data_IF_146534924328
#
_entry.id   IF_146534924328
#
_cell.length_a   1.000
_cell.length_b   1.000
_cell.length_c   1.000
_cell.angle_alpha   90.00
_cell.angle_beta   90.00
_cell.angle_gamma   90.00
#
_symmetry.space_group_name_H-M   'P 1'
#
loop_
_entity.id
_entity.type
_entity.pdbx_description
1 polymer ?
#
# COMPACT_ATOMS: atom_id res chain seq x y z
N UNK A 1 -18.79 15.77 -11.72
CA UNK A 1 -18.34 15.57 -10.37
C UNK A 1 -18.92 16.63 -9.28
N UNK A 2 -18.79 18.07 -9.44
CA UNK A 2 -19.01 18.84 -8.61
C UNK A 2 -20.37 19.14 -8.70
N UNK A 3 -21.33 18.15 -9.12
CA UNK A 3 -23.07 18.49 -8.85
C UNK A 3 -23.01 17.37 -7.43
N UNK A 4 -22.81 16.55 -6.81
CA UNK A 4 -22.92 15.98 -6.14
C UNK A 4 -22.93 16.20 -4.58
N UNK A 5 -22.39 17.43 -3.83
CA UNK A 5 -22.34 17.46 -2.73
C UNK A 5 -22.80 18.96 -2.16
N UNK A 6 -24.34 18.90 -2.09
CA UNK A 6 -25.30 19.78 -1.05
C UNK A 6 -25.08 19.20 0.35
N UNK A 7 -24.47 19.69 1.15
CA UNK A 7 -24.05 19.27 2.27
C UNK A 7 -25.19 19.74 3.09
N UNK A 8 -25.77 18.93 4.01
CA UNK A 8 -26.73 19.95 5.36
C UNK A 8 -26.33 20.62 6.37
N UNK A 9 -26.77 21.67 6.87
CA UNK A 9 -26.66 22.85 7.08
C UNK A 9 -25.75 22.60 8.58
N UNK A 10 -26.44 21.43 9.58
CA UNK A 10 -25.89 21.11 10.87
C UNK A 10 -24.57 20.22 10.92
N UNK A 11 -23.80 20.15 9.53
CA UNK A 11 -22.75 19.39 9.25
C UNK A 11 -21.30 20.20 9.26
N UNK A 12 -21.54 21.57 9.20
CA UNK A 12 -20.02 22.52 9.33
C UNK A 12 -19.26 22.55 10.44
N UNK A 13 -19.01 21.74 11.43
CA UNK A 13 -18.35 21.53 12.13
C UNK A 13 -17.33 20.20 12.25
N UNK A 14 -16.16 20.73 13.22
CA UNK A 14 -15.32 19.07 13.36
C UNK A 14 -15.85 18.37 14.20
N UNK A 15 -16.68 16.98 14.23
CA UNK A 15 -17.27 16.44 15.04
C UNK A 15 -16.43 15.80 16.13
N UNK A 16 -17.17 15.73 17.86
CA UNK A 16 -15.86 14.60 18.15
C UNK A 16 -15.78 13.42 18.10
N UNK A 17 -16.88 13.08 17.21
CA UNK A 17 -16.27 11.85 16.12
C UNK A 17 -15.43 11.47 15.09
N UNK A 18 -14.47 12.87 14.73
CA UNK A 18 -13.56 12.92 14.44
C UNK A 18 -12.46 12.82 14.67
N UNK A 19 -12.40 13.36 15.94
CA UNK A 19 -11.15 13.38 17.00
C UNK A 19 -10.82 12.13 16.87
N UNK A 20 -12.09 11.01 17.25
CA UNK A 20 -12.24 10.10 17.87
C UNK A 20 -11.36 9.34 16.80
N UNK A 21 -11.69 9.14 15.86
CA UNK A 21 -11.48 8.16 14.61
C UNK A 21 -9.80 8.64 14.38
N UNK A 22 -9.43 10.28 14.18
CA UNK A 22 -8.47 10.16 13.73
C UNK A 22 -7.31 9.90 14.97
N UNK A 23 -7.38 9.89 16.35
CA UNK A 23 -7.19 9.12 17.18
C UNK A 23 -6.93 7.53 17.06
N UNK A 24 -7.69 6.99 16.81
CA UNK A 24 -7.77 5.36 16.21
C UNK A 24 -6.41 5.59 14.85
N UNK A 25 -6.84 6.50 14.17
CA UNK A 25 -5.88 6.12 12.93
C UNK A 25 -4.46 6.03 13.42
N UNK A 26 -4.53 7.24 14.46
CA UNK A 26 -2.67 7.26 15.16
C UNK A 26 -2.08 6.24 15.65
N UNK A 27 -2.53 5.26 16.47
CA UNK A 27 -2.50 4.41 17.06
C UNK A 27 -2.37 3.34 16.45
N UNK A 28 -3.03 2.92 15.68
CA UNK A 28 -3.84 1.49 14.49
C UNK A 28 -2.22 0.66 14.79
N UNK A 29 -1.38 0.87 14.55
CA UNK A 29 0.13 0.53 14.43
C UNK A 29 0.35 -0.12 15.52
N UNK A 30 0.22 0.46 16.09
CA UNK A 30 0.57 0.33 18.22
C UNK A 30 0.00 -1.02 18.34
N UNK A 31 -1.21 -0.88 18.07
CA UNK A 31 -2.57 -2.34 18.35
C UNK A 31 -1.76 -3.45 17.03
N UNK A 32 -1.39 -3.09 16.38
CA UNK A 32 -0.81 -4.31 15.31
C UNK A 32 0.54 -4.89 15.88
N UNK A 33 1.28 -3.92 16.52
CA UNK A 33 2.53 -4.46 16.86
C UNK A 33 2.19 -4.79 18.68
N UNK A 34 1.49 -4.35 19.38
CA UNK A 34 0.66 -5.48 21.01
C UNK A 34 0.20 -6.49 20.43
N UNK A 35 -0.65 -6.41 19.03
CA UNK A 35 -1.22 -7.76 19.00
C UNK A 35 0.28 -8.73 18.36
N UNK A 36 1.07 -8.58 17.96
CA UNK A 36 2.17 -9.45 17.35
C UNK A 36 3.14 -9.79 19.10
N UNK A 37 3.11 -8.62 19.64
CA UNK A 37 3.44 -8.94 20.67
C UNK A 37 3.08 -10.05 21.85
N UNK A 38 1.59 -10.25 21.98
CA UNK A 38 0.84 -10.89 22.50
C UNK A 38 1.11 -12.00 22.16
N UNK A 39 0.62 -12.00 20.63
CA UNK A 39 0.90 -13.64 19.18
C UNK A 39 2.41 -14.14 19.90
N UNK A 40 3.46 -13.27 20.03
CA UNK A 40 4.98 -13.70 20.67
C UNK A 40 4.94 -14.12 21.72
N UNK A 41 4.63 -14.03 22.92
CA UNK A 41 4.76 -14.25 24.37
C UNK A 41 3.82 -15.07 24.53
N UNK A 42 2.61 -15.52 24.05
CA UNK A 42 1.19 -16.18 24.78
C UNK A 42 1.16 -17.69 23.58
N UNK A 43 1.92 -17.19 22.34
CA UNK A 43 1.28 -18.41 20.84
C UNK A 43 -0.17 -18.29 20.47
N UNK A 44 -1.27 -17.54 20.84
CA UNK A 44 -2.31 -17.15 20.56
C UNK A 44 -2.14 -15.11 19.75
N UNK A 45 -3.19 -15.79 18.67
CA UNK A 45 -3.65 -14.46 18.54
C UNK A 45 -5.13 -14.25 18.96
N UNK A 46 -5.36 -12.88 19.61
CA UNK A 46 -6.05 -12.40 20.26
C UNK A 46 -7.14 -11.80 18.96
N UNK A 47 -7.04 -11.66 18.38
CA UNK A 47 -7.82 -10.77 17.24
C UNK A 47 -8.00 -9.36 17.33
N UNK A 48 -7.44 -8.84 18.35
CA UNK A 48 -7.38 -7.15 19.07
C UNK A 48 -7.29 -6.23 17.36
N UNK A 49 -6.14 -6.45 16.49
CA UNK A 49 -5.98 -5.36 15.47
C UNK A 49 -7.30 -5.87 14.38
N UNK A 50 -7.84 -6.93 14.13
CA UNK A 50 -9.03 -6.94 13.48
C UNK A 50 -10.31 -5.87 14.02
N UNK A 51 -10.43 -6.46 15.31
CA UNK A 51 -11.97 -5.89 15.98
C UNK A 51 -11.54 -4.38 16.14
N UNK A 52 -9.89 -3.57 16.26
CA UNK A 52 -9.88 -2.20 16.21
C UNK A 52 -10.46 -1.53 15.22
N UNK A 53 -9.78 -2.44 13.60
CA UNK A 53 -9.77 -1.81 11.87
C UNK A 53 -11.70 -1.90 12.04
N UNK A 54 -12.12 -3.03 12.45
CA UNK A 54 -13.47 -3.01 12.83
C UNK A 54 -14.27 -1.78 13.32
N UNK A 55 -14.23 -1.36 14.30
CA UNK A 55 -14.47 -0.30 14.87
C UNK A 55 -14.29 1.07 14.74
N UNK A 56 -12.91 1.17 13.60
CA UNK A 56 -12.78 2.67 12.88
C UNK A 56 -13.11 2.30 11.68
N UNK A 57 -13.31 1.38 10.93
CA UNK A 57 -13.85 1.15 9.77
C UNK A 57 -15.27 1.61 9.89
N UNK A 58 -15.92 1.30 11.02
CA UNK A 58 -17.59 1.51 11.44
C UNK A 58 -17.68 2.74 11.77
N UNK A 59 -16.72 3.60 12.37
CA UNK A 59 -16.68 4.82 12.56
C UNK A 59 -16.27 6.13 11.88
N UNK A 60 -15.69 5.57 10.21
CA UNK A 60 -15.42 6.33 9.73
C UNK A 60 -17.15 6.01 8.40
N UNK A 61 -17.79 5.15 8.20
CA UNK A 61 -18.63 4.62 7.66
C UNK A 61 -20.10 5.64 8.34
N UNK A 62 -19.68 5.55 9.77
CA UNK A 62 -21.02 6.57 10.69
C UNK A 62 -20.99 7.84 10.14
N UNK A 63 -19.50 8.35 10.28
CA UNK A 63 -18.96 9.72 9.81
C UNK A 63 -19.91 9.92 8.32
N UNK A 64 -19.37 9.25 7.19
CA UNK A 64 -19.59 9.22 6.12
C UNK A 64 -21.10 9.51 6.06
N UNK A 65 -21.80 8.30 6.70
CA UNK A 65 -23.60 8.28 6.36
C UNK A 65 -24.05 9.48 6.70
N UNK A 66 -23.48 9.94 7.81
CA UNK A 66 -23.77 11.49 8.30
C UNK A 66 -23.46 12.81 7.74
N UNK A 67 -23.09 12.69 6.49
CA UNK A 67 -22.11 13.75 6.03
C UNK A 67 -22.51 13.74 4.81
N UNK A 68 -22.23 12.60 4.13
CA UNK A 68 -22.41 12.39 2.36
C UNK A 68 -23.66 10.83 2.38
N UNK A 69 -24.73 11.08 2.25
CA UNK A 69 -25.49 9.63 1.86
C UNK A 69 -25.43 8.85 0.75
N UNK A 70 -24.85 9.88 -0.61
CA UNK A 70 -24.36 8.85 -1.83
C UNK A 70 -23.57 8.41 -1.86
N UNK A 71 -22.50 8.62 -1.30
CA UNK A 71 -21.21 8.12 -0.93
C UNK A 71 -21.36 6.88 0.03
N UNK A 72 -21.99 7.13 0.64
CA UNK A 72 -22.11 5.27 1.87
C UNK A 72 -22.89 4.40 0.82
N UNK A 73 -23.77 4.86 -0.18
CA UNK A 73 -24.02 3.72 -0.53
C UNK A 73 -23.42 2.90 -1.51
N UNK A 74 -22.22 3.50 -1.77
CA UNK A 74 -21.08 2.82 -2.96
C UNK A 74 -20.08 1.62 -1.81
N UNK A 75 -20.45 2.33 -0.47
CA UNK A 75 -19.47 0.64 0.05
C UNK A 75 -20.00 -0.45 -0.06
N UNK A 76 -21.45 -0.40 0.44
CA UNK A 76 -22.61 -1.70 0.03
C UNK A 76 -22.34 -2.42 -1.24
N UNK A 77 -22.35 -1.22 -2.08
CA UNK A 77 -22.60 -1.95 -3.23
C UNK A 77 -20.97 -2.94 -4.48
N UNK A 78 -20.46 -1.89 -3.99
CA UNK A 78 -18.98 -2.44 -3.91
C UNK A 78 -18.83 -3.84 -3.20
N UNK A 79 -19.19 -3.81 -2.45
CA UNK A 79 -19.28 -5.53 -1.20
C UNK A 79 -19.94 -6.43 -1.89
N UNK A 80 -21.34 -5.79 -2.33
CA UNK A 80 -22.38 -7.32 -2.61
C UNK A 80 -21.39 -7.45 -4.41
N UNK A 81 -20.35 -6.47 -4.68
CA UNK A 81 -20.02 -6.60 -6.37
C UNK A 81 -18.84 -7.92 -6.37
N UNK A 82 -18.63 -7.57 -5.15
CA UNK A 82 -16.95 -8.67 -5.34
C UNK A 82 -17.36 -10.42 -4.10
N UNK A 83 -18.35 -10.07 -3.53
CA UNK A 83 -19.49 -11.70 -3.18
C UNK A 83 -19.31 -12.90 -3.78
N UNK A 84 -20.24 -12.82 -4.79
CA UNK A 84 -21.20 -13.57 -5.75
C UNK A 84 -20.23 -15.09 -6.14
N UNK A 85 -18.90 -14.88 -6.56
CA UNK A 85 -18.01 -16.28 -6.44
C UNK A 85 -17.94 -16.88 -4.92
N UNK A 86 -17.31 -16.33 -4.14
CA UNK A 86 -16.86 -16.59 -2.96
C UNK A 86 -18.46 -17.32 -2.33
N UNK A 87 -19.39 -16.56 -2.11
CA UNK A 87 -20.66 -16.70 -1.66
C UNK A 87 -21.12 -18.18 -2.46
N UNK A 88 -20.98 -18.24 -3.61
CA UNK A 88 -21.32 -19.32 -4.34
C UNK A 88 -20.60 -20.86 -4.41
N UNK A 89 -18.82 -20.59 -3.69
CA UNK A 89 -18.25 -21.71 -3.11
C UNK A 89 -18.19 -21.94 -1.95
N UNK A 90 -19.07 -21.04 -1.05
CA UNK A 90 -19.25 -21.40 0.33
C UNK A 90 -20.42 -22.32 0.39
N UNK A 91 -21.33 -21.89 -0.48
CA UNK A 91 -22.86 -22.63 -0.78
C UNK A 91 -22.60 -24.13 -1.22
N UNK A 92 -21.59 -24.89 -1.82
CA UNK A 92 -20.84 -25.95 -2.12
C UNK A 92 -20.37 -26.77 -1.36
N UNK A 93 -19.00 -25.91 -0.82
CA UNK A 93 -18.19 -26.56 0.06
C UNK A 93 -18.74 -26.47 1.90
N UNK A 94 -19.23 -25.22 2.00
CA UNK A 94 -19.87 -25.27 3.64
C UNK A 94 -18.65 -24.33 4.22
N UNK A 95 -18.68 -24.72 5.22
CA UNK A 95 -17.40 -23.75 6.08
C UNK A 95 -17.30 -22.09 6.62
N UNK A 96 -16.45 -21.65 6.65
CA UNK A 96 -16.80 -19.92 7.02
C UNK A 96 -16.49 -19.37 5.97
N UNK A 97 -17.18 -18.55 5.56
CA UNK A 97 -16.97 -17.28 4.55
C UNK A 97 -16.11 -15.94 5.43
N UNK A 98 -15.51 -15.97 6.80
CA UNK A 98 -15.26 -14.81 7.47
C UNK A 98 -13.89 -14.32 6.99
N UNK A 99 -13.07 -15.56 6.39
CA UNK A 99 -11.55 -14.71 5.70
C UNK A 99 -12.39 -14.07 4.47
N UNK A 100 -13.20 -14.87 3.63
CA UNK A 100 -13.53 -13.94 2.51
C UNK A 100 -14.20 -12.64 2.79
N UNK A 101 -15.01 -12.47 3.82
CA UNK A 101 -15.61 -11.06 3.81
C UNK A 101 -14.44 -10.20 4.35
N UNK A 102 -13.36 -10.78 4.89
CA UNK A 102 -12.59 -9.90 5.93
C UNK A 102 -11.84 -9.08 5.03
N UNK A 103 -11.45 -10.25 4.32
CA UNK A 103 -10.25 -9.48 2.36
C UNK A 103 -11.27 -8.66 2.05
N UNK A 104 -12.45 -9.00 1.41
CA UNK A 104 -13.73 -8.11 1.18
C UNK A 104 -13.63 -6.37 1.63
N UNK A 105 -13.75 -6.29 3.03
CA UNK A 105 -13.78 -5.29 3.65
C UNK A 105 -12.54 -4.76 3.73
N UNK A 106 -10.99 -5.52 3.44
CA UNK A 106 -9.87 -5.02 3.58
C UNK A 106 -9.57 -4.11 2.29
N UNK A 107 -9.85 -4.61 1.06
CA UNK A 107 -10.05 -4.25 -0.37
C UNK A 107 -10.76 -2.79 -0.22
N UNK A 108 -12.13 -2.86 0.37
CA UNK A 108 -12.64 -1.86 0.26
C UNK A 108 -12.29 -0.68 1.13
N UNK A 109 -11.76 -1.01 2.33
CA UNK A 109 -11.28 0.40 3.46
C UNK A 109 -10.39 0.94 2.88
N UNK A 110 -9.32 1.49 2.07
CA UNK A 110 -8.90 2.49 1.46
C UNK A 110 -9.74 3.28 0.92
N UNK A 111 -10.87 3.01 0.10
CA UNK A 111 -11.66 3.43 -0.30
C UNK A 111 -12.62 4.41 0.58
N UNK A 112 -13.15 3.97 1.87
CA UNK A 112 -13.54 4.62 2.95
C UNK A 112 -12.47 5.69 3.42
N UNK A 113 -11.22 4.98 4.17
CA UNK A 113 -10.61 6.14 4.45
C UNK A 113 -10.10 7.65 3.39
N UNK A 114 -10.32 7.20 2.07
CA UNK A 114 -9.95 8.23 0.72
C UNK A 114 -11.34 9.22 1.28
N UNK A 115 -12.53 8.61 1.10
CA UNK A 115 -13.34 9.57 1.69
C UNK A 115 -14.09 9.91 2.52
N UNK A 116 -14.04 9.79 3.53
CA UNK A 116 -13.83 9.71 4.78
C UNK A 116 -12.98 11.52 5.22
N UNK A 117 -11.66 11.21 4.74
CA UNK A 117 -10.67 12.37 5.00
C UNK A 117 -11.22 13.66 4.21
N UNK A 118 -11.91 13.51 2.87
CA UNK A 118 -12.23 14.05 1.73
C UNK A 118 -13.86 14.89 3.16
N UNK A 119 -14.19 14.41 2.84
CA UNK A 119 -15.70 14.38 3.79
C UNK A 119 -15.02 15.97 5.02
N UNK A 120 -14.31 15.26 5.67
CA UNK A 120 -13.20 16.16 7.00
C UNK A 120 -13.07 17.46 6.19
N UNK A 121 -12.50 17.38 5.15
CA UNK A 121 -11.36 18.53 4.44
C UNK A 121 -12.42 19.30 3.78
N UNK A 122 -14.16 19.04 3.30
CA UNK A 122 -15.31 20.02 3.32
C UNK A 122 -15.08 20.92 4.34
N UNK A 123 -14.81 20.26 5.87
CA UNK A 123 -15.74 20.86 6.94
C UNK A 123 -14.37 21.75 7.67
N UNK A 124 -13.38 21.30 7.08
CA UNK A 124 -11.67 21.82 7.68
C UNK A 124 -10.48 21.50 7.05
N UNK A 125 -10.52 21.87 5.77
CA UNK A 125 -8.79 21.63 5.20
C UNK A 125 -7.47 21.90 5.84
N UNK A 126 -7.50 21.95 7.12
CA UNK A 126 -6.76 23.04 7.74
C UNK A 126 -6.69 21.80 8.88
N UNK A 127 -7.53 21.48 9.23
CA UNK A 127 -7.37 20.52 10.33
C UNK A 127 -7.30 19.27 9.91
N UNK A 128 -7.75 18.91 8.55
CA UNK A 128 -7.67 17.53 8.21
C UNK A 128 -5.97 17.66 7.70
N UNK A 129 -5.54 18.43 7.23
CA UNK A 129 -4.26 18.27 6.59
C UNK A 129 -3.03 17.97 8.00
N UNK A 130 -3.44 19.27 9.04
CA UNK A 130 -2.33 18.88 10.22
C UNK A 130 -2.63 17.31 10.82
N UNK A 131 -3.86 16.73 10.95
CA UNK A 131 -4.25 15.79 11.63
C UNK A 131 -3.91 14.43 10.42
N UNK A 132 -4.05 14.51 9.44
CA UNK A 132 -3.24 13.58 8.41
C UNK A 132 -1.53 13.58 9.07
N UNK A 133 -0.98 14.77 8.97
CA UNK A 133 0.16 15.24 9.30
C UNK A 133 0.42 14.19 10.38
N UNK A 134 -0.28 14.27 11.66
CA UNK A 134 -0.09 13.97 12.53
C UNK A 134 -0.10 12.31 12.89
N UNK A 135 -1.23 11.68 12.15
CA UNK A 135 -1.59 10.14 11.95
C UNK A 135 -0.18 9.62 11.30
N UNK A 136 0.39 10.43 9.68
CA UNK A 136 1.63 10.14 9.38
C UNK A 136 3.23 9.99 10.37
N UNK A 137 3.45 10.67 11.42
CA UNK A 137 4.14 10.73 12.25
C UNK A 137 4.31 10.32 13.55
N UNK A 138 3.14 10.09 13.87
CA UNK A 138 3.21 9.03 14.83
C UNK A 138 3.07 7.47 14.45
N UNK A 139 2.31 7.24 13.42
CA UNK A 139 2.76 5.87 12.68
C UNK A 139 3.97 5.49 12.11
N UNK A 140 4.53 6.61 11.84
CA UNK A 140 5.80 6.16 11.15
C UNK A 140 7.24 6.46 12.70
N UNK A 141 6.64 7.05 13.61
CA UNK A 141 7.59 6.76 15.18
C UNK A 141 7.15 5.19 16.15
N UNK A 142 5.96 5.01 15.79
CA UNK A 142 5.96 3.63 15.86
C UNK A 142 6.42 2.85 15.05
N UNK A 143 6.93 2.41 14.09
CA UNK A 143 6.93 1.74 13.32
C UNK A 143 8.66 1.72 13.71
N UNK A 144 9.27 3.23 13.81
CA UNK A 144 10.58 3.25 14.59
C UNK A 144 10.94 2.51 15.15
N UNK A 145 10.54 2.98 16.56
CA UNK A 145 10.53 2.47 17.63
C UNK A 145 10.53 0.64 17.80
N UNK A 146 9.40 0.35 17.00
CA UNK A 146 9.48 -1.05 17.31
C UNK A 146 10.98 -1.63 16.32
N UNK A 147 11.28 -1.01 15.25
CA UNK A 147 12.73 -1.30 14.88
C UNK A 147 14.05 -1.71 15.68
N UNK A 148 13.78 -0.08 16.23
CA UNK A 148 14.57 -0.58 17.58
C UNK A 148 15.03 -1.41 18.33
N UNK A 149 13.68 -1.96 18.79
CA UNK A 149 13.21 -2.68 19.57
C UNK A 149 13.80 -4.73 18.97
N UNK A 150 13.53 -4.33 17.56
CA UNK A 150 14.26 -5.57 16.45
C UNK A 150 15.31 -5.44 16.58
N UNK A 151 16.17 -4.54 16.40
CA UNK A 151 17.59 -4.19 16.36
C UNK A 151 18.20 -4.92 17.84
N UNK A 152 17.58 -4.29 18.61
CA UNK A 152 17.88 -5.52 20.11
C UNK A 152 17.41 -6.36 20.51
N UNK A 153 17.52 -7.26 19.28
CA UNK A 153 16.61 -8.73 19.43
C UNK A 153 15.44 -9.07 19.87
N UNK A 154 14.79 -7.70 20.08
CA UNK A 154 12.90 -8.21 20.50
C UNK A 154 12.25 -8.86 19.01
N UNK A 155 11.35 -9.42 19.09
CA UNK A 155 10.49 -9.38 18.43
C UNK A 155 11.25 -10.96 17.21
N UNK A 156 10.31 -10.35 16.50
CA UNK A 156 10.29 -11.45 15.13
C UNK A 156 11.16 -11.49 13.90
N UNK A 157 11.74 -12.54 13.44
CA UNK A 157 12.46 -12.39 12.43
C UNK A 157 11.52 -12.34 11.19
N UNK A 158 12.16 -11.96 9.78
CA UNK A 158 11.84 -11.17 8.52
C UNK A 158 11.54 -13.21 7.85
N UNK A 159 12.84 -13.51 7.85
CA UNK A 159 12.67 -15.03 7.45
C UNK A 159 13.07 -16.08 8.30
N UNK A 160 12.43 -17.03 7.85
CA UNK A 160 12.68 -18.27 9.34
C UNK A 160 13.84 -18.96 8.38
N UNK A 161 14.59 -19.65 8.96
CA UNK A 161 15.79 -20.67 9.07
C UNK A 161 15.40 -21.85 7.61
N UNK A 162 15.85 -21.71 6.74
CA UNK A 162 15.14 -22.79 5.75
C UNK A 162 16.98 -24.05 6.15
N UNK A 163 16.32 -25.37 6.16
CA UNK A 163 17.19 -26.49 6.63
C UNK A 163 18.40 -26.77 6.25
N UNK A 164 18.69 -26.03 5.01
CA UNK A 164 20.16 -25.83 4.15
C UNK A 164 21.01 -25.09 4.30
N UNK A 165 20.37 -23.98 5.14
CA UNK A 165 21.42 -22.41 5.55
C UNK A 165 21.45 -22.59 7.25
N UNK A 166 22.63 -23.06 7.55
CA UNK A 166 23.01 -22.45 9.16
C UNK A 166 22.37 -21.67 9.86
N UNK A 167 21.40 -21.54 10.64
CA UNK A 167 20.56 -21.21 11.71
C UNK A 167 21.14 -19.85 11.55
N UNK A 168 20.57 -18.61 10.64
CA UNK A 168 20.91 -17.25 10.22
C UNK A 168 19.25 -17.21 10.51
N UNK A 169 18.79 -16.58 11.76
CA UNK A 169 17.51 -15.61 11.52
C UNK A 169 17.87 -14.52 10.86
N UNK A 170 17.19 -14.36 9.91
CA UNK A 170 17.75 -13.10 8.66
C UNK A 170 16.82 -12.17 8.76
N UNK A 171 17.06 -10.97 9.12
CA UNK A 171 16.05 -9.40 9.07
C UNK A 171 15.31 -9.59 10.50
N UNK A 172 14.84 -8.52 10.27
CA UNK A 172 13.56 -7.97 11.72
C UNK A 172 12.41 -7.52 11.32
N UNK A 173 11.31 -7.98 11.82
CA UNK A 173 9.68 -7.38 11.76
C UNK A 173 10.04 -6.75 12.79
N UNK A 174 10.42 -6.68 13.95
CA UNK A 174 9.92 -6.51 15.19
C UNK A 174 8.79 -7.07 15.42
N UNK A 175 7.61 -6.63 16.21
CA UNK A 175 6.30 -7.17 16.71
C UNK A 175 5.43 -7.43 15.24
N UNK A 176 5.75 -7.16 14.20
CA UNK A 176 4.53 -6.91 12.99
C UNK A 176 4.68 -8.51 12.52
N UNK A 177 3.60 -8.82 12.44
CA UNK A 177 3.30 -10.21 12.09
C UNK A 177 3.65 -10.60 10.22
N UNK A 178 4.02 -9.28 9.56
CA UNK A 178 3.84 -9.35 8.11
C UNK A 178 4.71 -8.28 7.77
N UNK A 179 5.70 -9.42 7.24
CA UNK A 179 7.30 -8.17 6.53
C UNK A 179 6.78 -7.46 5.17
N UNK A 180 6.02 -8.16 4.25
CA UNK A 180 6.02 -7.07 3.03
C UNK A 180 4.84 -6.23 2.92
N UNK A 181 3.71 -6.73 3.90
CA UNK A 181 2.69 -5.52 4.18
C UNK A 181 3.70 -4.34 5.32
N UNK A 182 3.99 -4.32 5.83
CA UNK A 182 4.74 -3.23 6.95
C UNK A 182 5.74 -2.65 6.06
N UNK A 183 6.63 -3.45 4.60
CA UNK A 183 7.40 -2.62 4.03
C UNK A 183 6.76 -1.44 3.09
N UNK A 184 5.61 -2.06 2.88
CA UNK A 184 4.54 -1.20 2.04
C UNK A 184 3.94 -0.01 2.91
N UNK A 185 3.31 -0.21 4.02
CA UNK A 185 3.63 1.16 5.05
C UNK A 185 4.56 1.73 5.30
N UNK A 186 5.64 1.17 5.29
CA UNK A 186 6.85 1.93 5.54
C UNK A 186 6.69 2.87 3.98
N UNK A 187 6.93 2.51 2.91
CA UNK A 187 6.89 3.30 1.58
C UNK A 187 5.78 4.54 1.69
N UNK A 188 4.84 4.27 1.92
CA UNK A 188 3.32 4.97 2.10
C UNK A 188 4.27 6.60 3.48
N UNK A 189 4.40 5.73 4.45
CA UNK A 189 4.59 6.84 5.42
C UNK A 189 5.67 7.66 5.15
N UNK A 190 6.94 6.78 4.93
CA UNK A 190 8.01 7.53 4.43
C UNK A 190 7.93 8.71 3.24
N UNK A 191 7.45 8.21 2.33
CA UNK A 191 6.68 9.73 0.72
C UNK A 191 6.09 10.35 1.18
N UNK A 192 5.16 10.41 2.03
CA UNK A 192 4.62 11.76 2.94
C UNK A 192 5.51 12.43 3.58
N UNK A 193 5.97 11.44 4.59
CA UNK A 193 7.01 12.61 5.49
C UNK A 193 8.06 13.29 4.82
N UNK A 194 8.97 12.53 3.91
CA UNK A 194 10.51 13.05 2.88
C UNK A 194 9.38 13.67 1.68
N UNK A 195 8.42 14.04 1.44
CA UNK A 195 7.73 15.28 0.79
C UNK A 195 7.56 16.33 1.57
N UNK A 196 7.06 16.41 2.72
CA UNK A 196 6.35 16.98 3.66
C UNK A 196 7.93 18.14 4.02
N UNK A 197 8.64 17.14 4.60
CA UNK A 197 10.15 17.86 5.59
C UNK A 197 10.96 18.06 4.61
N UNK A 198 11.06 17.67 3.18
CA UNK A 198 11.85 18.34 1.70
C UNK A 198 10.93 20.07 1.56
N UNK A 199 10.10 19.94 1.52
CA UNK A 199 9.91 21.33 1.40
C UNK A 199 10.03 22.64 2.56
N UNK A 200 9.68 22.17 4.24
CA UNK A 200 10.02 22.75 5.26
C UNK A 200 11.12 23.03 6.03
N UNK A 201 12.07 21.45 6.37
CA UNK A 201 13.14 21.52 7.34
C UNK A 201 14.17 20.06 6.17
N UNK A 202 15.12 20.44 5.74
CA UNK A 202 15.87 19.83 5.37
C UNK A 202 16.92 18.69 6.02
N UNK A 203 16.62 19.10 7.50
CA UNK A 203 17.59 18.09 8.61
C UNK A 203 16.68 16.97 9.12
N UNK A 204 15.36 17.38 8.84
CA UNK A 204 14.41 16.41 9.56
C UNK A 204 14.02 15.63 8.24
N UNK A 205 14.48 16.00 6.94
CA UNK A 205 14.07 15.15 5.72
C UNK A 205 15.07 14.07 5.74
N UNK A 206 16.44 14.09 5.88
CA UNK A 206 17.68 13.80 5.94
C UNK A 206 17.47 12.91 7.46
N UNK A 207 16.88 13.17 8.18
CA UNK A 207 16.40 12.08 9.28
C UNK A 207 15.68 10.93 9.21
N UNK A 208 14.50 11.12 8.28
CA UNK A 208 13.86 10.46 7.84
C UNK A 208 14.44 9.58 6.86
N UNK A 209 14.87 10.07 5.63
CA UNK A 209 15.74 9.37 4.87
C UNK A 209 15.94 8.41 5.75
N UNK A 210 16.93 8.53 6.49
CA UNK A 210 18.81 7.96 6.78
C UNK A 210 17.42 7.03 7.88
N UNK A 211 16.70 7.40 8.40
CA UNK A 211 15.89 6.11 8.99
C UNK A 211 14.77 5.18 8.40
N UNK A 212 13.93 5.43 7.70
CA UNK A 212 13.26 4.63 6.69
C UNK A 212 14.57 3.80 5.72
N UNK A 213 15.42 3.94 5.14
CA UNK A 213 16.73 3.10 4.65
C UNK A 213 17.18 2.33 5.96
N UNK A 214 17.16 2.59 6.66
CA UNK A 214 17.57 2.03 7.81
C UNK A 214 16.74 0.93 8.68
N UNK A 215 15.07 0.95 8.77
CA UNK A 215 14.25 0.02 8.94
C UNK A 215 14.24 -0.67 7.53
N UNK A 216 13.75 -0.41 6.48
CA UNK A 216 14.11 -0.87 5.56
C UNK A 216 15.20 -2.22 5.05
N UNK A 217 16.05 -1.91 5.52
CA UNK A 217 17.20 -2.96 5.60
C UNK A 217 17.17 -3.88 6.60
N UNK A 218 16.77 -3.40 8.19
CA UNK A 218 16.48 -4.19 8.79
C UNK A 218 15.36 -5.46 8.43
N UNK A 219 14.72 -4.83 7.47
CA UNK A 219 13.73 -6.26 7.53
C UNK A 219 14.03 -7.12 5.82
N UNK A 220 15.13 -6.78 5.67
CA UNK A 220 15.61 -7.23 4.35
C UNK A 220 14.58 -7.60 3.15
N UNK A 221 13.29 -6.85 3.16
CA UNK A 221 12.81 -6.99 1.97
C UNK A 221 13.11 -6.35 0.65
N UNK A 222 13.41 -7.34 -0.35
CA UNK A 222 13.14 -6.57 -1.49
C UNK A 222 12.54 -5.40 -1.85
N UNK A 223 11.33 -4.95 -1.37
CA UNK A 223 10.23 -4.65 -1.65
C UNK A 223 10.29 -3.35 -0.87
N UNK A 224 10.82 -3.52 0.50
CA UNK A 224 10.94 -2.13 1.05
C UNK A 224 12.23 -1.39 0.88
N UNK A 225 13.60 -2.11 0.71
CA UNK A 225 14.68 -1.87 0.49
C UNK A 225 14.78 -0.80 -1.41
N UNK A 226 14.50 -1.04 -2.47
CA UNK A 226 14.39 -0.50 -3.23
C UNK A 226 13.38 0.51 -3.30
N UNK A 227 12.21 0.34 -2.80
CA UNK A 227 11.05 1.14 -2.59
C UNK A 227 11.80 2.60 -2.17
N UNK A 228 11.45 2.29 -0.61
CA UNK A 228 12.30 3.30 0.09
C UNK A 228 13.70 3.97 -0.52
N UNK A 229 14.44 3.09 -1.20
CA UNK A 229 16.07 4.11 -1.98
C UNK A 229 15.30 4.84 -3.45
N UNK A 230 14.27 4.41 -3.94
CA UNK A 230 13.35 5.16 -5.23
C UNK A 230 12.96 6.32 -4.30
N UNK A 231 12.28 6.11 -3.35
CA UNK A 231 11.71 7.37 -2.86
C UNK A 231 12.55 8.63 -2.38
N UNK A 232 13.73 8.35 -1.16
CA UNK A 232 14.41 9.19 -1.14
C UNK A 232 15.60 9.84 -2.02
N UNK A 233 15.31 9.06 -3.39
CA UNK A 233 16.21 9.62 -4.42
C UNK A 233 15.52 10.65 -5.37
N UNK A 234 14.24 10.11 -5.52
CA UNK A 234 13.71 10.41 -6.60
C UNK A 234 12.88 11.89 -6.09
N UNK A 235 12.55 11.80 -5.31
CA UNK A 235 11.50 12.68 -3.96
C UNK A 235 12.00 14.58 -3.98
N UNK A 236 13.48 14.30 -3.98
CA UNK A 236 14.10 15.70 -4.33
C UNK A 236 14.37 15.99 -5.78
N UNK A 237 14.29 14.88 -6.43
CA UNK A 237 14.11 15.38 -8.06
C UNK A 237 12.81 15.81 -8.60
N UNK A 238 11.63 15.79 -8.17
CA UNK A 238 10.41 15.92 -8.15
C UNK A 238 10.01 17.06 -8.81
N UNK A 239 10.67 18.33 -8.34
CA UNK A 239 10.42 19.59 -8.94
C UNK A 239 10.75 19.75 -10.46
N UNK A 240 12.06 19.03 -10.37
CA UNK A 240 12.49 18.93 -11.87
C UNK A 240 11.98 17.45 -12.98
N UNK A 241 11.40 17.00 -11.90
CA UNK A 241 10.28 15.90 -13.11
C UNK A 241 9.37 16.48 -13.88
N UNK A 242 8.35 17.05 -13.40
CA UNK A 242 7.36 18.02 -13.46
C UNK A 242 7.31 19.34 -14.62
N UNK A 243 8.46 19.79 -14.47
CA UNK A 243 9.61 20.66 -15.74
C UNK A 243 10.38 19.40 -16.60
N UNK A 244 9.58 18.24 -16.54
CA UNK A 244 10.43 17.77 -17.93
C UNK A 244 9.83 18.24 -19.59
N UNK A 245 11.11 18.52 -20.32
CA UNK A 245 10.35 18.62 -21.17
C UNK A 245 10.67 17.36 -22.00
N UNK A 246 10.20 16.79 -23.48
CA UNK A 246 11.10 15.23 -24.17
C UNK A 246 13.18 15.42 -23.57
N UNK A 247 12.99 16.06 -24.07
CA UNK A 247 14.69 16.66 -24.04
C UNK A 247 15.40 16.07 -22.90
N UNK A 248 15.05 16.55 -21.85
CA UNK A 248 15.14 16.23 -19.90
C UNK A 248 15.04 14.91 -19.69
N UNK A 249 13.68 14.50 -19.90
CA UNK A 249 13.37 12.98 -19.87
C UNK A 249 14.37 11.97 -21.00
N UNK A 250 14.56 12.14 -22.29
CA UNK A 250 15.54 11.23 -22.78
C UNK A 250 16.99 11.56 -22.12
N UNK A 251 17.48 12.17 -21.24
CA UNK A 251 18.80 12.68 -20.65
C UNK A 251 18.10 11.73 -19.15
N UNK A 252 17.61 11.82 -18.59
CA UNK A 252 17.04 11.43 -17.17
C UNK A 252 17.07 9.56 -17.76
N UNK A 253 16.56 9.34 -18.91
CA UNK A 253 16.39 7.78 -19.02
C UNK A 253 17.77 6.88 -19.74
N UNK A 254 18.63 8.26 -20.33
CA UNK A 254 19.70 8.39 -20.80
C UNK A 254 21.10 7.72 -19.36
N UNK A 255 20.70 8.56 -18.68
CA UNK A 255 21.83 8.09 -17.03
C UNK A 255 21.14 7.00 -16.44
N UNK A 256 19.79 6.62 -16.43
CA UNK A 256 19.83 5.72 -15.71
C UNK A 256 20.11 4.30 -16.46
N UNK A 257 19.89 4.30 -17.64
CA UNK A 257 20.45 3.29 -18.20
C UNK A 257 21.85 3.05 -18.37
N UNK A 258 22.72 4.67 -18.26
CA UNK A 258 24.16 4.38 -18.09
C UNK A 258 24.61 4.48 -16.32
N UNK A 259 23.65 4.10 -15.23
CA UNK A 259 23.91 3.96 -14.04
C UNK A 259 23.90 2.49 -13.70
N UNK A 260 22.40 1.55 -14.88
CA UNK A 260 22.29 0.45 -14.51
C UNK A 260 23.00 -0.34 -15.83
N UNK A 261 23.89 0.34 -16.70
CA UNK A 261 24.81 -0.28 -17.51
C UNK A 261 26.07 -0.60 -16.76
N UNK A 262 26.45 0.67 -15.67
CA UNK A 262 27.57 0.64 -14.87
C UNK A 262 27.15 -0.63 -13.55
N UNK A 263 25.89 -0.62 -12.91
CA UNK A 263 25.89 -1.09 -11.99
C UNK A 263 25.84 -2.80 -12.53
N UNK A 264 25.28 -3.17 -13.79
CA UNK A 264 25.62 -4.94 -14.01
C UNK A 264 26.61 -4.73 -14.52
N UNK A 265 27.86 -3.94 -14.59
CA UNK A 265 29.49 -4.48 -15.13
C UNK A 265 29.76 -4.34 -13.60
N UNK A 266 29.37 -3.91 -12.62
CA UNK A 266 30.34 -4.02 -11.30
C UNK A 266 29.60 -5.01 -10.77
N UNK A 267 28.49 -6.02 -10.97
CA UNK A 267 27.79 -6.62 -10.42
C UNK A 267 28.44 -7.68 -10.17
N UNK A 268 29.68 -8.39 -10.97
CA UNK A 268 30.53 -9.59 -10.71
C UNK A 268 31.46 -9.31 -9.65
N UNK A 269 32.12 -7.99 -9.44
CA UNK A 269 32.89 -7.69 -8.42
C UNK A 269 31.99 -7.91 -6.91
N UNK A 270 30.95 -6.67 -7.06
CA UNK A 270 30.22 -6.83 -5.52
C UNK A 270 29.73 -7.85 -5.20
N UNK A 271 28.90 -9.19 -6.19
CA UNK A 271 28.56 -10.44 -5.37
C UNK A 271 29.33 -11.08 -4.90
N UNK A 272 30.46 -11.12 -5.39
CA UNK A 272 32.27 -11.82 -5.19
C UNK A 272 32.14 -11.86 -3.78
N UNK A 273 32.16 -9.85 -3.32
CA UNK A 273 32.54 -9.02 -1.92
C UNK A 273 31.36 -9.40 -1.29
N UNK A 274 30.15 -9.89 -1.27
CA UNK A 274 29.43 -9.79 -0.59
C UNK A 274 29.02 -11.10 -0.44
N UNK A 275 29.80 -12.57 -1.10
CA UNK A 275 29.49 -13.55 -0.55
C UNK A 275 28.23 -13.91 -1.03
N UNK A 276 27.48 -13.56 -1.94
CA UNK A 276 26.07 -13.55 -2.35
C UNK A 276 26.22 -14.37 -3.62
N UNK A 277 27.52 -14.52 -4.97
CA UNK A 277 27.96 -14.96 -5.81
C UNK A 277 27.33 -16.28 -5.89
N UNK A 278 27.87 -17.23 -4.94
CA UNK A 278 27.73 -18.41 -5.05
C UNK A 278 25.81 -19.06 -4.17
N UNK A 279 25.27 -18.12 -3.82
CA UNK A 279 23.62 -18.16 -3.17
C UNK A 279 23.19 -17.98 -4.56
N UNK A 280 23.11 -16.90 -4.89
CA UNK A 280 22.67 -16.68 -6.55
C UNK A 280 22.74 -17.39 -7.66
N UNK A 281 24.35 -17.82 -7.70
CA UNK A 281 24.12 -18.94 -8.76
C UNK A 281 23.50 -20.05 -8.56
N UNK A 282 23.49 -20.45 -7.31
CA UNK A 282 22.58 -21.79 -6.98
C UNK A 282 21.09 -21.81 -6.98
N UNK A 283 20.33 -20.72 -6.69
CA UNK A 283 18.76 -19.93 -6.90
C UNK A 283 18.95 -19.88 -8.60
N UNK A 284 19.83 -19.32 -8.86
CA UNK A 284 19.41 -19.45 -10.85
C UNK A 284 19.46 -20.54 -11.57
N UNK A 285 20.40 -21.52 -10.84
CA UNK A 285 20.32 -22.90 -11.48
C UNK A 285 19.20 -23.12 -11.48
N UNK A 286 18.48 -23.04 -10.11
CA UNK A 286 17.14 -24.01 -9.63
C UNK A 286 16.17 -23.26 -9.91
N UNK A 287 15.99 -21.77 -10.25
CA UNK A 287 14.90 -21.56 -10.73
C UNK A 287 14.83 -20.60 -11.67
N UNK A 288 16.05 -20.27 -12.52
CA UNK A 288 16.32 -19.48 -13.53
C UNK A 288 15.88 -17.33 -13.39
N UNK A 289 16.29 -16.95 -14.04
CA UNK A 289 16.06 -15.21 -13.82
C UNK A 289 15.05 -15.12 -13.40
N UNK A 290 13.92 -15.77 -13.85
CA UNK A 290 12.51 -15.09 -13.27
C UNK A 290 11.90 -16.04 -11.70
N UNK A 291 12.55 -16.92 -11.09
CA UNK A 291 12.91 -17.57 -10.10
C UNK A 291 13.59 -16.40 -9.10
N UNK A 292 14.67 -15.85 -9.29
CA UNK A 292 15.36 -15.28 -8.41
C UNK A 292 14.68 -13.61 -8.15
N UNK A 293 14.11 -13.13 -9.04
CA UNK A 293 13.20 -12.16 -9.31
C UNK A 293 12.20 -11.73 -8.68
N UNK A 294 10.97 -13.34 -9.13
CA UNK A 294 9.59 -13.17 -8.63
C UNK A 294 9.65 -14.31 -7.21
N UNK A 295 10.79 -14.90 -6.32
CA UNK A 295 11.03 -15.74 -5.67
C UNK A 295 9.75 -16.77 -5.28
N UNK A 296 9.60 -17.26 -6.71
CA UNK A 296 9.07 -18.68 -6.95
C UNK A 296 7.58 -18.33 -6.94
N UNK A 297 7.50 -16.63 -7.14
CA UNK A 297 5.61 -16.68 -7.06
C UNK A 297 4.90 -16.92 -8.57
N UNK A 298 5.67 -17.23 -9.62
CA UNK A 298 5.10 -18.01 -11.36
C UNK A 298 4.76 -19.51 -10.45
N UNK A 299 5.58 -20.18 -10.12
CA UNK A 299 5.09 -21.54 -9.42
C UNK A 299 3.83 -21.77 -9.10
N UNK A 300 3.83 -20.69 -7.94
CA UNK A 300 2.31 -20.64 -7.08
C UNK A 300 1.15 -20.36 -7.72
N UNK A 301 1.28 -19.27 -8.57
CA UNK A 301 0.52 -18.74 -9.83
C UNK A 301 -0.12 -19.88 -10.82
N UNK A 302 0.89 -20.57 -11.11
CA UNK A 302 0.88 -21.92 -12.11
C UNK A 302 -0.04 -22.93 -11.15
N UNK A 303 -0.14 -23.48 -10.31
CA UNK A 303 -0.65 -24.29 -9.21
C UNK A 303 -1.52 -24.10 -8.80
N UNK A 304 -1.93 -22.73 -7.99
CA UNK A 304 -3.44 -22.34 -8.13
C UNK A 304 -4.46 -22.53 -9.12
N UNK A 305 -3.54 -21.81 -10.52
CA UNK A 305 -4.10 -22.14 -11.67
C UNK A 305 -4.50 -23.16 -12.08
N UNK A 306 -3.56 -23.92 -11.91
CA UNK A 306 -4.28 -25.57 -12.24
C UNK A 306 -5.28 -26.45 -11.34
N UNK A 307 -4.83 -26.00 -10.29
CA UNK A 307 -5.74 -26.95 -9.13
C UNK A 307 -7.36 -25.99 -9.47
N UNK A 308 -7.35 -24.88 -9.44
CA UNK A 308 -8.34 -23.75 -9.58
C UNK A 308 -9.68 -24.10 -11.38
N UNK A 309 -8.71 -24.56 -12.04
CA UNK A 309 -8.90 -25.02 -13.47
C UNK A 309 -9.54 -26.44 -13.50
N UNK A 310 -8.93 -27.05 -12.33
CA UNK A 310 -9.16 -29.15 -12.59
C UNK A 310 -10.66 -29.16 -11.68
N UNK A 311 -11.12 -28.17 -10.52
CA UNK A 311 -11.94 -28.18 -9.89
C UNK A 311 -13.28 -26.99 -10.10
N UNK A 312 -13.43 -26.07 -10.68
CA UNK A 312 -13.99 -25.41 -11.15
C UNK A 312 -14.14 -25.07 -12.28
N UNK A 313 -15.60 -24.80 -12.90
CA UNK A 313 -15.86 -24.56 -14.17
C UNK A 313 -15.71 -22.96 -14.64
N UNK A 314 -16.02 -22.79 -15.86
CA UNK A 314 -15.08 -21.71 -15.77
C UNK A 314 -15.83 -20.01 -15.72
N UNK A 315 -17.60 -20.41 -15.85
CA UNK A 315 -18.46 -19.31 -15.03
C UNK A 315 -17.79 -19.06 -13.50
N UNK A 316 -18.00 -20.23 -12.90
CA UNK A 316 -17.45 -20.22 -11.64
C UNK A 316 -15.85 -19.42 -11.67
N UNK A 317 -14.89 -19.38 -12.28
CA UNK A 317 -13.88 -18.71 -12.25
C UNK A 317 -13.74 -17.30 -12.92
N UNK A 318 -14.91 -16.59 -13.18
CA UNK A 318 -15.56 -15.87 -14.32
C UNK A 318 -15.73 -14.93 -13.01
N UNK A 319 -16.50 -15.60 -12.10
CA UNK A 319 -16.70 -14.56 -10.49
C UNK A 319 -15.96 -14.41 -9.81
N UNK A 320 -14.84 -15.53 -9.80
CA UNK A 320 -14.11 -16.03 -8.87
C UNK A 320 -14.56 -17.44 -7.90
N UNK A 321 -13.35 -17.93 -7.41
CA UNK A 321 -13.91 -19.14 -6.18
C UNK A 321 -13.82 -18.98 -4.88
N UNK A 322 -13.59 -17.78 -4.65
CA UNK A 322 -13.32 -16.97 -3.41
C UNK A 322 -11.78 -17.79 -2.64
N UNK A 323 -11.60 -17.09 -1.42
CA UNK A 323 -10.40 -17.80 -0.84
C UNK A 323 -10.97 -19.04 -0.20
N UNK A 324 -11.57 -19.08 0.16
CA UNK A 324 -12.73 -20.27 0.41
C UNK A 324 -11.96 -21.90 -0.32
N UNK A 325 -12.66 -21.61 -2.03
CA UNK A 325 -12.74 -22.42 -2.47
C UNK A 325 -10.72 -22.95 -2.74
N UNK A 326 -10.16 -21.82 -2.52
CA UNK A 326 -9.03 -22.36 -3.18
C UNK A 326 -7.97 -22.87 -1.87
N UNK A 327 -8.54 -22.23 -0.75
CA UNK A 327 -8.03 -22.96 0.45
C UNK A 327 -8.03 -24.57 1.10
N UNK A 328 -9.53 -25.13 0.33
CA UNK A 328 -9.84 -26.56 0.48
C UNK A 328 -8.92 -27.10 -0.33
N UNK A 329 -8.26 -26.69 -1.17
CA UNK A 329 -7.57 -27.84 -2.14
C UNK A 329 -5.88 -27.52 -1.88
N UNK A 330 -5.41 -26.53 -1.40
CA UNK A 330 -4.38 -25.85 -1.55
C UNK A 330 -3.82 -25.32 -0.01
N UNK A 331 -2.67 -25.35 0.76
CA UNK A 331 -2.31 -25.22 1.91
C UNK A 331 -1.75 -24.01 1.75
N UNK A 332 -1.06 -23.17 0.75
CA UNK A 332 -0.47 -22.39 0.19
C UNK A 332 -1.30 -21.72 -1.23
N UNK A 333 -2.16 -20.99 -0.90
CA UNK A 333 -3.23 -20.35 -1.15
C UNK A 333 -3.23 -18.99 -2.00
N UNK A 334 -1.99 -18.08 -1.71
CA UNK A 334 -1.74 -17.27 -1.98
C UNK A 334 -0.52 -16.88 -3.41
N UNK A 335 -0.49 -16.30 -4.57
CA UNK A 335 0.45 -16.74 -5.69
C UNK A 335 1.42 -15.28 -5.20
N UNK A 336 1.03 -14.63 -4.28
CA UNK A 336 1.61 -13.28 -3.51
C UNK A 336 1.97 -12.49 -5.21
N UNK A 337 0.74 -12.46 -5.30
CA UNK A 337 0.84 -11.32 -6.38
C UNK A 337 -0.97 -10.77 -6.75
N UNK A 338 -1.24 -9.51 -6.39
CA UNK A 338 -2.33 -8.93 -6.32
C UNK A 338 -3.85 -9.22 -7.36
N UNK A 339 -2.84 -8.70 -8.33
CA UNK A 339 -4.32 -8.88 -9.73
C UNK A 339 -4.11 -10.41 -9.80
N UNK A 340 -3.58 -11.47 -9.95
CA UNK A 340 -4.07 -12.74 -9.95
C UNK A 340 -4.76 -13.06 -8.74
N UNK A 341 -4.27 -12.82 -7.26
CA UNK A 341 -4.60 -13.38 -6.28
C UNK A 341 -6.24 -12.98 -6.81
N UNK A 342 -6.57 -11.61 -6.97
CA UNK A 342 -8.44 -11.03 -6.82
C UNK A 342 -8.33 -11.77 -7.88
N UNK A 343 -8.20 -11.95 -9.01
CA UNK A 343 -8.35 -13.00 -9.90
C UNK A 343 -8.94 -13.58 -9.59
N UNK A 344 -8.21 -15.24 -9.26
CA UNK A 344 -9.05 -16.20 -8.35
C UNK A 344 -9.81 -16.35 -7.61
N UNK A 345 -9.46 -15.32 -6.66
CA UNK A 345 -10.41 -14.75 -5.79
C UNK A 345 -12.02 -14.36 -5.76
N UNK A 346 -11.95 -13.30 -6.44
CA UNK A 346 -13.45 -12.58 -6.60
C UNK A 346 -13.36 -11.99 -8.12
N UNK A 347 -12.73 -12.76 -9.17
CA UNK A 347 -12.86 -13.07 -10.98
C UNK A 347 -12.58 -11.98 -11.17
N UNK A 348 -13.18 -11.75 -12.18
CA UNK A 348 -13.14 -10.07 -13.12
C UNK A 348 -13.53 -9.05 -12.40
N UNK A 349 -14.44 -9.16 -11.45
CA UNK A 349 -14.60 -7.71 -10.41
C UNK A 349 -13.41 -7.45 -9.53
N UNK A 350 -12.89 -8.76 -9.16
CA UNK A 350 -11.96 -8.21 -8.00
C UNK A 350 -10.71 -7.82 -9.04
N UNK A 351 -10.73 -8.12 -10.35
CA UNK A 351 -9.22 -7.62 -11.49
C UNK A 351 -10.11 -6.05 -11.73
N UNK A 352 -11.23 -5.55 -12.22
CA UNK A 352 -11.29 -4.27 -12.14
C UNK A 352 -12.02 -3.34 -10.93
N UNK A 353 -11.80 -3.86 -10.06
CA UNK A 353 -11.75 -3.29 -8.68
C UNK A 353 -10.07 -2.77 -8.57
N UNK A 354 -9.33 -3.75 -8.58
CA UNK A 354 -7.87 -3.45 -8.70
C UNK A 354 -7.52 -2.17 -9.25
N UNK A 355 -7.94 -2.21 -10.59
CA UNK A 355 -7.55 -1.69 -12.22
C UNK A 355 -8.02 -0.64 -11.82
N UNK A 356 -9.25 -0.14 -11.25
CA UNK A 356 -10.53 0.98 -10.75
C UNK A 356 -9.33 2.22 -10.09
N UNK A 357 -9.14 1.24 -8.94
CA UNK A 357 -8.50 1.95 -7.43
C UNK A 357 -7.40 2.29 -8.37
N UNK A 358 -6.01 1.91 -8.20
CA UNK A 358 -5.10 1.73 -8.98
C UNK A 358 -4.77 3.39 -10.28
N UNK A 359 -5.68 3.15 -11.12
CA UNK A 359 -5.57 3.97 -12.01
C UNK A 359 -6.66 4.83 -11.66
N UNK A 360 -7.42 5.25 -11.18
CA UNK A 360 -8.25 6.54 -10.41
C UNK A 360 -7.28 7.52 -9.75
N UNK A 361 -6.24 6.61 -8.70
CA UNK A 361 -5.42 7.12 -7.75
C UNK A 361 -4.59 7.51 -8.96
N UNK A 362 -3.78 7.45 -9.48
CA UNK A 362 -2.85 7.98 -10.40
C UNK A 362 -3.45 8.81 -11.74
N UNK A 363 -4.45 8.17 -11.96
CA UNK A 363 -4.94 9.58 -12.94
C UNK A 363 -5.55 10.73 -11.96
N UNK A 364 -5.73 10.73 -10.84
CA UNK A 364 -6.32 11.81 -10.13
C UNK A 364 -5.03 12.65 -9.95
N UNK A 365 -4.27 12.20 -9.14
CA UNK A 365 -2.66 12.92 -8.98
C UNK A 365 -2.39 13.43 -9.98
N UNK A 366 -2.10 12.20 -11.18
CA UNK A 366 -1.56 12.76 -12.33
C UNK A 366 -2.45 14.14 -12.93
N UNK A 367 -3.41 14.20 -12.85
CA UNK A 367 -3.97 15.61 -13.38
C UNK A 367 -4.03 16.55 -12.44
N UNK A 368 -3.79 16.07 -11.12
CA UNK A 368 -3.36 17.53 -9.95
C UNK A 368 -2.12 17.87 -10.58
N UNK A 369 -0.86 17.38 -10.95
CA UNK A 369 0.38 17.80 -11.35
C UNK A 369 -0.03 18.44 -12.54
N UNK A 370 -0.55 17.92 -13.62
CA UNK A 370 -0.80 19.33 -14.49
C UNK A 370 -1.61 20.03 -14.43
N UNK A 371 -2.61 20.75 -13.67
CA UNK A 371 -3.81 21.54 -13.00
C UNK A 371 -2.82 22.73 -12.35
N UNK A 372 -1.95 21.96 -11.42
CA UNK A 372 -1.26 22.99 -10.36
C UNK A 372 -0.07 23.18 -10.43
N UNK A 373 1.02 22.03 -11.07
CA UNK A 373 2.10 22.22 -10.52
C UNK A 373 2.67 21.80 -9.67
N UNK A 374 1.27 20.95 -8.65
CA UNK A 374 1.71 20.26 -7.62
C UNK A 374 2.80 19.21 -7.57
N UNK A 375 4.03 19.45 -6.73
CA UNK A 375 5.10 18.45 -6.68
C UNK A 375 4.52 17.60 -5.39
N UNK A 376 3.55 17.86 -4.07
CA UNK A 376 3.15 16.90 -3.92
C UNK A 376 2.05 15.50 -4.45
N UNK A 377 1.20 16.39 -5.77
CA UNK A 377 0.71 15.16 -6.46
C UNK A 377 2.10 14.16 -7.60
N UNK A 378 2.71 14.94 -7.85
CA UNK A 378 3.80 14.11 -8.34
C UNK A 378 4.50 12.76 -7.89
N UNK A 379 4.67 13.70 -6.31
CA UNK A 379 5.58 12.46 -5.43
C UNK A 379 4.18 11.05 -5.00
N UNK A 380 3.23 11.67 -5.11
CA UNK A 380 1.84 10.56 -5.33
C UNK A 380 1.62 10.08 -6.61
N UNK A 381 1.87 10.18 -7.41
CA UNK A 381 2.08 9.55 -9.10
C UNK A 381 2.76 8.32 -8.69
N UNK A 382 4.31 8.90 -8.33
CA UNK A 382 5.80 7.61 -7.82
C UNK A 382 4.83 6.95 -6.92
N UNK A 383 4.35 7.47 -5.98
CA UNK A 383 4.14 6.39 -4.53
C UNK A 383 3.24 5.31 -5.38
N UNK A 384 2.05 5.90 -5.99
CA UNK A 384 1.06 5.15 -6.40
C UNK A 384 1.58 4.05 -7.63
N UNK A 385 2.18 4.23 -8.20
CA UNK A 385 3.39 3.51 -9.27
C UNK A 385 3.83 2.62 -8.73
N UNK A 386 4.24 2.88 -7.79
CA UNK A 386 5.42 2.01 -7.68
C UNK A 386 5.02 0.75 -6.29
N UNK A 387 3.95 1.30 -5.41
CA UNK A 387 2.69 0.92 -5.27
C UNK A 387 2.14 -0.50 -5.80
N UNK A 388 1.91 -0.22 -7.22
CA UNK A 388 1.78 -0.77 -8.51
C UNK A 388 2.58 -1.57 -8.62
N UNK A 389 3.71 -1.60 -8.91
CA UNK A 389 4.14 -2.20 -9.32
C UNK A 389 4.67 -3.73 -7.99
N UNK A 390 4.92 -2.90 -6.81
CA UNK A 390 5.24 -3.56 -5.38
C UNK A 390 3.84 -5.08 -5.62
N UNK A 391 2.51 -4.44 -5.89
CA UNK A 391 0.73 -5.02 -6.21
C UNK A 391 1.38 -6.43 -6.91
N UNK A 392 1.86 -6.31 -8.29
CA UNK A 392 2.15 -7.19 -9.23
C UNK A 392 3.18 -8.22 -8.67
N UNK A 393 4.00 -7.50 -8.12
CA UNK A 393 5.61 -8.73 -8.33
C UNK A 393 5.60 -8.93 -6.72
N UNK A 394 5.18 -8.45 -5.59
CA UNK A 394 5.33 -9.09 -4.22
C UNK A 394 4.08 -9.19 -3.41
N UNK A 395 2.95 -8.86 -4.18
CA UNK A 395 1.35 -8.69 -3.44
C UNK A 395 1.58 -7.89 -2.35
N UNK A 396 0.27 -8.65 -1.64
CA UNK A 396 -0.08 -7.74 -0.47
C UNK A 396 -0.10 -6.28 0.20
N UNK A 397 -0.42 -5.69 -1.32
CA UNK A 397 -0.46 -4.09 -1.26
C UNK A 397 -2.13 -3.99 -0.83
N UNK A 398 -2.81 -3.95 -1.85
CA UNK A 398 -4.34 -3.98 -2.33
C UNK A 398 -5.04 -4.40 -0.59
N UNK A 399 -4.59 -5.93 -0.92
CA UNK A 399 -5.17 -6.82 0.56
C UNK A 399 -4.59 -6.70 1.59
N UNK A 400 -3.44 -5.80 2.20
CA UNK A 400 -2.99 -5.73 3.62
C UNK A 400 -3.54 -4.82 4.26
N UNK A 401 -3.83 -5.30 5.29
CA UNK A 401 -4.96 -5.42 6.49
C UNK A 401 -3.98 -3.74 7.26
N UNK A 402 -3.06 -3.30 6.71
CA UNK A 402 -1.76 -2.19 7.97
C UNK A 402 -1.95 -0.88 6.85
N UNK A 403 -1.89 -1.15 5.42
CA UNK A 403 -1.61 -0.26 4.64
C UNK A 403 -3.37 0.76 4.68
N UNK A 404 -4.18 0.49 4.39
CA UNK A 404 -5.58 0.77 4.01
C UNK A 404 -5.81 2.51 4.54
N UNK A 405 -5.57 2.81 5.93
CA UNK A 405 -6.45 3.78 6.43
C UNK A 405 -5.04 5.14 6.11
N UNK A 406 -3.40 4.43 5.84
CA UNK A 406 -2.59 5.69 5.44
C UNK A 406 -2.82 6.00 3.93
N UNK A 407 -3.20 5.36 3.01
CA UNK A 407 -3.15 4.64 2.03
C UNK A 407 -4.13 6.05 1.20
N UNK A 408 -5.09 5.58 2.02
CA UNK A 408 -6.72 6.20 1.81
C UNK A 408 -6.49 7.99 1.72
N UNK A 409 -5.61 8.17 3.29
CA UNK A 409 -5.17 9.34 3.20
C UNK A 409 -4.15 10.32 2.42
N UNK A 410 -3.44 9.61 1.95
CA UNK A 410 -2.54 10.38 1.28
C UNK A 410 -2.94 10.57 0.00
N UNK A 411 -3.82 9.53 -0.25
CA UNK A 411 -4.18 10.44 -2.03
C UNK A 411 -5.24 10.95 -1.75
N UNK A 412 -5.75 11.07 -0.76
CA UNK A 412 -6.63 12.98 -0.06
C UNK A 412 -5.75 14.11 0.01
N UNK A 413 -4.58 13.79 0.23
CA UNK A 413 -3.65 14.79 0.80
C UNK A 413 -3.77 16.11 -0.45
N UNK A 414 -3.18 15.47 -1.31
CA UNK A 414 -2.88 16.21 -2.91
C UNK A 414 -4.36 17.05 -3.45
N UNK A 415 -5.19 16.18 -3.12
CA UNK A 415 -6.64 17.21 -3.26
C UNK A 415 -6.66 18.84 -2.33
N UNK A 416 -6.85 17.76 -1.46
CA UNK A 416 -6.93 19.25 0.11
C UNK A 416 -5.57 20.58 -0.55
N UNK A 417 -4.53 20.00 -0.70
CA UNK A 417 -3.49 21.02 -1.03
C UNK A 417 -3.21 21.68 -1.98
N UNK A 418 -3.97 21.32 -3.37
CA UNK A 418 -3.76 22.15 -4.16
C UNK A 418 -5.39 22.82 -4.09
N UNK A 419 -6.33 22.91 -3.58
CA UNK A 419 -7.45 23.15 -3.42
C UNK A 419 -7.19 24.94 -2.48
N UNK A 420 -6.21 24.66 -1.24
CA UNK A 420 -5.46 25.74 -0.59
C UNK A 420 -4.66 26.24 -1.40
N UNK A 421 -4.00 25.83 -2.24
CA UNK A 421 -2.67 26.60 -3.38
C UNK A 421 -3.56 27.34 -4.65
N UNK A 422 -5.21 27.26 -4.59
CA UNK A 422 -5.88 27.62 -5.78
C UNK A 422 -5.63 29.70 -5.93
N UNK A 423 -4.15 29.99 -6.32
CA UNK A 423 -4.41 30.46 -7.42
C UNK A 423 -4.13 29.75 -8.75
N UNK A 424 -5.26 29.76 -9.88
CA UNK A 424 -5.09 29.24 -11.43
C UNK A 424 -3.72 29.56 -11.87
N UNK A 425 -2.94 28.84 -12.56
CA UNK A 425 -1.97 29.44 -13.25
C UNK A 425 -2.80 29.86 -14.25
N UNK A 426 -2.55 31.60 -14.60
CA UNK A 426 -3.07 32.63 -15.66
C UNK A 426 -2.80 32.31 -17.50
N UNK A 427 -2.35 31.14 -17.74
CA UNK A 427 -1.52 30.23 -18.84
C UNK A 427 -2.37 29.48 -19.50
N UNK A 428 -3.62 29.49 -19.38
CA UNK A 428 -5.19 28.73 -20.29
C UNK A 428 -5.82 30.02 -20.41
N UNK A 429 -6.21 31.18 -20.02
CA UNK A 429 -7.33 31.93 -20.42
C UNK A 429 -6.94 32.55 -21.72
N UNK A 430 -6.06 32.38 -22.28
CA UNK A 430 -4.71 33.09 -23.86
C UNK A 430 -5.54 32.54 -25.05
N UNK A 431 -5.96 31.35 -24.94
CA UNK A 431 -6.15 31.01 -26.14
C UNK A 431 -7.53 30.34 -26.77
N UNK A 432 -8.29 31.55 -25.71
CA UNK A 432 -9.32 31.17 -26.24
C UNK A 432 -10.25 32.31 -26.72
N UNK A 433 -9.19 33.23 -26.70
CA UNK A 433 -9.82 34.46 -27.46
C UNK A 433 -8.26 35.28 -28.99
N UNK A 434 -8.34 34.60 -29.26
CA UNK A 434 -7.79 34.55 -30.80
C UNK A 434 -8.19 33.65 -31.73
#
# INVERSE_FOLDING_TARGET
>A
MASLMRVSASALHVQPLDKLILLLCSCYLLIDACNGFLLNQFGRSFGLSALYKVLMLTLMLLSLGLRTGKAFLLFPALFVLLLPGAFFSWLQLGGSLADDLGLILKLISPLIAFYYLLSLSDVDKNFALKSLHRVFVLNYLIVLVNFMLGALGYGYTSYLPQHHLTQVDLGSKGFFNAANELSVVLLVLSAWLLQYYWQQQKLIFLAVAVSSVWCASLMLTKTGMLGTLILVLFIPLMPWFISLNWTRLALAILLLLLFAALLIWQAPLLLSQLGLAEKLQHIYQQQGLLGVLLSSRDKYAAEIWQVVSFYYSDIHRLFGVGLIGVSEHLWKFWAESDPFDLYVFYGVAGVMFFSWVFIGFIAQNLNLCRLYNSELAATLVLLNLLLLLVACIAGHVISSGMLWPVWGFINTAALIHCQLQAKPTETELSDVTQ
#
